data_IF_981067212158
#
_entry.id   IF_981067212158
#
_cell.length_a   1.000
_cell.length_b   1.000
_cell.length_c   1.000
_cell.angle_alpha   90.00
_cell.angle_beta   90.00
_cell.angle_gamma   90.00
#
_symmetry.space_group_name_H-M   'P 1'
#
loop_
_entity.id
_entity.type
_entity.pdbx_description
1 polymer ?
#
# COMPACT_ATOMS: atom_id res chain seq x y z
N UNK A 1 3.45 18.88 -13.12
CA UNK A 1 3.70 17.78 -12.33
C UNK A 1 2.52 17.38 -11.66
N UNK A 2 1.94 16.20 -11.85
CA UNK A 2 1.13 15.41 -10.88
C UNK A 2 1.36 15.64 -8.99
N UNK A 3 0.97 16.13 -8.45
CA UNK A 3 1.55 16.12 -7.37
C UNK A 3 1.30 14.04 -6.46
N UNK A 4 0.22 13.53 -7.33
CA UNK A 4 0.16 12.40 -6.74
C UNK A 4 0.69 10.92 -7.83
N UNK A 5 0.56 10.05 -7.06
CA UNK A 5 0.72 8.78 -7.67
C UNK A 5 0.00 7.50 -7.86
N UNK A 6 -0.78 7.11 -8.30
CA UNK A 6 -2.09 6.01 -8.12
C UNK A 6 -3.15 6.41 -7.26
N UNK A 7 -2.93 6.22 -5.95
CA UNK A 7 -4.59 6.63 -5.22
C UNK A 7 -4.28 6.91 -4.09
N UNK A 8 -2.71 7.90 -4.20
CA UNK A 8 -2.31 8.77 -2.78
C UNK A 8 -2.91 10.00 -2.48
N UNK A 9 -3.94 10.05 -3.22
CA UNK A 9 -5.28 11.22 -3.10
C UNK A 9 -6.11 10.62 -2.09
N UNK A 10 -6.19 9.56 -2.00
CA UNK A 10 -7.37 8.81 -1.02
C UNK A 10 -6.98 9.18 0.74
N UNK A 11 -5.52 9.12 0.64
CA UNK A 11 -5.22 9.71 2.07
C UNK A 11 -5.38 11.21 2.45
N UNK A 12 -5.61 11.95 2.18
CA UNK A 12 -6.12 13.11 2.39
C UNK A 12 -7.83 13.24 2.33
N UNK A 13 -8.69 12.44 1.47
CA UNK A 13 -10.30 12.16 1.35
C UNK A 13 -10.25 11.42 2.87
N UNK A 14 -9.20 10.46 3.12
CA UNK A 14 -9.28 9.70 4.30
C UNK A 14 -9.31 10.87 5.85
N UNK A 15 -8.64 11.48 6.01
CA UNK A 15 -8.57 12.26 7.01
C UNK A 15 -9.71 13.12 6.96
N UNK A 16 -9.90 13.80 5.72
CA UNK A 16 -11.35 14.65 6.07
C UNK A 16 -12.67 13.96 6.29
N UNK A 17 -12.88 12.70 5.90
CA UNK A 17 -13.77 12.00 6.45
C UNK A 17 -13.90 11.42 7.53
N UNK A 18 -12.80 10.34 7.45
CA UNK A 18 -12.36 9.53 9.43
C UNK A 18 -12.05 10.06 10.42
N UNK A 19 -11.17 11.48 10.08
CA UNK A 19 -10.71 12.34 11.00
C UNK A 19 -12.06 13.25 11.57
N UNK A 20 -12.70 13.82 10.61
CA UNK A 20 -14.06 14.68 11.44
C UNK A 20 -14.88 14.23 12.01
N UNK A 21 -15.28 12.46 11.21
CA UNK A 21 -15.89 11.77 11.43
C UNK A 21 -16.09 11.10 12.84
N UNK A 22 -14.84 10.96 13.39
CA UNK A 22 -14.39 10.38 14.58
C UNK A 22 -14.24 11.83 16.02
N UNK A 23 -13.87 13.04 15.03
CA UNK A 23 -13.59 14.19 15.91
C UNK A 23 -15.34 14.56 16.43
N UNK A 24 -15.84 14.37 15.27
CA UNK A 24 -17.52 14.79 16.19
C UNK A 24 -17.94 13.76 16.75
N UNK A 25 -17.68 12.34 16.57
CA UNK A 25 -18.14 11.10 17.67
C UNK A 25 -17.89 11.19 18.95
N UNK A 26 -16.24 12.17 19.03
CA UNK A 26 -15.48 12.24 20.53
C UNK A 26 -16.75 13.21 21.02
N UNK A 27 -16.75 14.55 20.21
CA UNK A 27 -17.51 16.28 20.45
C UNK A 27 -19.34 15.14 21.42
N UNK A 28 -19.71 14.16 20.86
CA UNK A 28 -20.97 13.92 21.43
C UNK A 28 -20.65 13.14 22.95
N UNK A 29 -19.20 12.23 23.00
CA UNK A 29 -19.05 11.78 24.53
C UNK A 29 -18.50 12.93 25.02
N UNK A 30 -17.72 13.65 24.43
CA UNK A 30 -16.57 14.29 25.53
C UNK A 30 -17.68 15.55 25.88
N UNK A 31 -18.36 16.23 25.16
CA UNK A 31 -19.12 17.69 25.48
C UNK A 31 -17.59 19.00 24.73
N UNK A 32 -18.92 19.91 23.99
CA UNK A 32 -18.45 21.02 23.53
C UNK A 32 -17.02 21.87 24.48
N UNK A 33 -17.65 21.88 25.15
CA UNK A 33 -16.67 22.52 26.44
C UNK A 33 -14.88 22.07 26.33
N UNK A 34 -14.66 21.07 26.06
CA UNK A 34 -13.20 20.99 25.92
C UNK A 34 -12.83 20.83 24.09
N UNK A 35 -13.09 22.04 23.16
CA UNK A 35 -13.42 21.30 22.29
C UNK A 35 -11.91 21.14 21.05
N UNK A 36 -10.55 22.06 21.69
CA UNK A 36 -9.84 21.45 20.76
C UNK A 36 -9.81 19.35 21.28
N UNK A 37 -10.02 19.16 22.14
CA UNK A 37 -9.55 17.57 22.74
C UNK A 37 -10.19 16.51 21.47
N UNK A 38 -12.01 16.64 21.50
CA UNK A 38 -12.54 15.66 20.51
C UNK A 38 -11.56 15.80 19.36
N UNK A 39 -11.75 16.97 18.59
CA UNK A 39 -11.12 16.78 17.12
C UNK A 39 -9.57 16.57 17.69
N UNK A 40 -8.73 16.67 17.77
CA UNK A 40 -7.63 16.03 18.29
C UNK A 40 -7.33 14.82 18.13
N UNK A 41 -8.51 14.25 18.89
CA UNK A 41 -8.45 12.67 19.44
C UNK A 41 -8.97 11.94 18.00
N UNK A 42 -9.74 12.64 17.46
CA UNK A 42 -10.55 12.27 16.00
C UNK A 42 -9.26 11.96 15.16
N UNK A 43 -9.03 13.35 14.95
CA UNK A 43 -7.63 13.17 14.35
C UNK A 43 -5.99 12.30 14.22
N UNK A 44 -6.01 12.03 15.70
CA UNK A 44 -5.09 11.22 16.04
C UNK A 44 -5.35 9.69 15.93
N UNK A 45 -6.52 9.25 16.09
CA UNK A 45 -7.19 8.10 15.56
C UNK A 45 -7.01 7.66 14.37
N UNK A 46 -7.55 8.50 13.38
CA UNK A 46 -7.84 8.53 12.30
C UNK A 46 -6.32 8.67 11.78
N UNK A 47 -5.44 9.27 12.40
CA UNK A 47 -4.16 9.36 11.61
C UNK A 47 -3.35 7.83 11.72
N UNK A 48 -3.37 7.43 12.67
CA UNK A 48 -2.90 5.90 13.21
C UNK A 48 -3.55 5.02 12.45
N UNK A 49 -4.82 4.97 11.89
CA UNK A 49 -5.68 3.82 11.28
C UNK A 49 -5.26 4.15 9.75
N UNK A 50 -4.64 5.86 9.08
CA UNK A 50 -4.31 5.71 7.89
C UNK A 50 -3.22 5.16 7.97
N UNK A 51 -2.06 4.70 8.76
CA UNK A 51 -1.21 4.39 8.86
C UNK A 51 -1.04 3.02 8.74
N UNK A 52 -1.72 2.17 9.21
CA UNK A 52 -1.92 1.34 8.74
C UNK A 52 -2.86 0.47 7.69
N UNK A 53 -3.65 1.34 7.39
CA UNK A 53 -4.51 0.68 6.50
C UNK A 53 -4.13 1.22 5.07
N UNK A 54 -3.06 2.27 5.04
CA UNK A 54 -2.01 2.77 4.22
C UNK A 54 -0.79 2.01 3.84
N UNK A 55 -0.22 1.03 4.55
CA UNK A 55 0.82 -0.05 4.90
C UNK A 55 -0.24 -0.97 3.94
N UNK A 56 -0.99 -1.52 4.42
CA UNK A 56 -1.73 -2.94 4.02
C UNK A 56 -2.20 -2.62 2.26
N UNK A 57 -2.77 -1.38 2.59
CA UNK A 57 -3.31 -1.09 0.71
C UNK A 57 -2.25 -1.27 0.00
N UNK A 58 -1.17 -0.73 -0.05
CA UNK A 58 0.16 -0.97 -0.55
C UNK A 58 0.45 -1.95 -0.96
N UNK A 59 0.89 -2.73 0.14
CA UNK A 59 1.22 -4.03 0.09
C UNK A 59 0.26 -4.88 -0.65
N UNK A 60 -0.90 -5.00 -0.48
CA UNK A 60 -2.22 -5.47 -1.53
C UNK A 60 -2.13 -5.43 -2.84
N UNK A 61 -2.17 -3.84 -2.72
CA UNK A 61 -2.18 -3.22 -4.67
C UNK A 61 -0.72 -3.92 -5.12
N UNK A 62 0.28 -4.16 -4.90
CA UNK A 62 1.64 -4.58 -5.17
C UNK A 62 1.47 -6.21 -5.46
N UNK A 63 1.26 -6.65 -4.54
CA UNK A 63 0.73 -8.43 -5.03
C UNK A 63 -0.36 -8.74 -6.14
N UNK A 64 -1.42 -8.00 -5.98
CA UNK A 64 -2.56 -7.89 -6.92
C UNK A 64 -2.19 -7.71 -8.21
N UNK A 65 -0.90 -6.89 -8.50
CA UNK A 65 -0.86 -6.37 -9.52
C UNK A 65 0.38 -7.45 -10.45
N UNK A 66 1.37 -8.19 -9.01
CA UNK A 66 2.45 -8.91 -9.41
C UNK A 66 1.43 -10.33 -10.19
N UNK A 67 0.17 -10.27 -9.14
CA UNK A 67 -0.51 -11.57 -9.60
C UNK A 67 -1.30 -11.85 -10.94
N UNK A 68 -1.30 -10.27 -11.58
CA UNK A 68 -2.17 -10.30 -12.52
C UNK A 68 -0.93 -9.96 -14.09
N UNK A 69 0.30 -9.74 -13.39
CA UNK A 69 1.68 -9.66 -14.16
C UNK A 69 2.13 -11.18 -14.58
N UNK A 70 2.15 -12.13 -13.74
CA UNK A 70 2.10 -13.87 -13.39
C UNK A 70 1.13 -14.43 -14.08
N UNK A 71 0.28 -14.05 -14.09
CA UNK A 71 -1.54 -14.64 -14.56
C UNK A 71 -1.30 -14.57 -16.60
N UNK A 72 -0.72 -13.24 -16.91
CA UNK A 72 -0.14 -12.98 -18.21
C UNK A 72 0.76 -13.26 -19.09
N UNK A 73 1.78 -13.73 -17.76
CA UNK A 73 3.05 -14.31 -18.38
C UNK A 73 2.96 -15.82 -18.67
N UNK A 74 2.51 -16.31 -17.29
CA UNK A 74 2.91 -17.72 -17.53
C UNK A 74 1.98 -18.45 -18.83
N UNK A 75 1.08 -18.15 -19.75
CA UNK A 75 0.76 -19.13 -21.12
C UNK A 75 2.28 -19.11 -21.72
N UNK A 76 2.95 -17.73 -22.18
CA UNK A 76 3.73 -17.69 -22.83
C UNK A 76 5.04 -18.55 -22.75
N UNK A 77 5.65 -18.25 -21.35
CA UNK A 77 6.49 -19.30 -20.63
C UNK A 77 5.98 -20.70 -21.12
N UNK A 78 4.80 -21.38 -20.59
CA UNK A 78 4.77 -22.61 -21.08
C UNK A 78 4.42 -22.89 -22.72
N UNK A 79 4.00 -22.27 -22.94
CA UNK A 79 4.24 -22.40 -24.72
C UNK A 79 5.91 -22.91 -25.28
N UNK A 80 6.40 -21.85 -24.57
CA UNK A 80 8.05 -22.01 -24.70
C UNK A 80 8.77 -23.38 -24.24
N UNK A 81 7.97 -23.67 -22.72
CA UNK A 81 8.83 -24.68 -22.22
C UNK A 81 8.07 -26.27 -23.11
N UNK A 82 6.95 -25.96 -23.77
CA UNK A 82 5.95 -27.12 -24.82
C UNK A 82 6.71 -27.12 -26.35
N UNK A 83 7.62 -26.05 -26.62
CA UNK A 83 8.07 -25.40 -27.85
C UNK A 83 9.69 -26.32 -27.56
N UNK A 84 9.96 -26.35 -26.54
CA UNK A 84 11.35 -27.27 -26.24
C UNK A 84 12.62 -26.21 -26.38
N UNK A 85 12.25 -24.79 -26.32
CA UNK A 85 13.07 -23.84 -26.68
C UNK A 85 13.14 -22.84 -25.13
N UNK A 86 12.82 -23.06 -24.20
CA UNK A 86 12.78 -22.56 -23.01
C UNK A 86 14.32 -22.46 -22.56
N UNK A 87 14.72 -21.44 -22.24
CA UNK A 87 16.30 -20.66 -21.32
C UNK A 87 16.17 -20.17 -21.06
N UNK A 88 15.73 -20.55 -19.17
CA UNK A 88 16.02 -19.56 -17.84
C UNK A 88 17.11 -18.73 -17.57
N UNK A 89 18.12 -19.11 -18.89
CA UNK A 89 19.48 -18.26 -18.78
C UNK A 89 20.21 -18.38 -19.80
N UNK A 90 21.01 -17.25 -20.52
CA UNK A 90 21.66 -17.38 -21.63
C UNK A 90 22.34 -18.47 -21.48
N UNK A 91 21.78 -19.33 -22.83
CA UNK A 91 23.30 -20.56 -23.24
C UNK A 91 22.98 -22.32 -22.23
N UNK A 92 21.74 -21.72 -21.41
CA UNK A 92 21.78 -23.03 -20.30
C UNK A 92 20.30 -23.85 -21.07
N UNK A 93 20.07 -25.22 -21.46
CA UNK A 93 19.20 -25.72 -22.23
C UNK A 93 18.42 -26.76 -20.95
N UNK A 94 17.64 -27.11 -20.66
CA UNK A 94 17.25 -27.82 -19.32
C UNK A 94 17.32 -29.27 -20.39
N UNK A 95 17.49 -30.58 -19.79
CA UNK A 95 18.36 -31.72 -19.90
C UNK A 95 16.66 -32.70 -20.33
N UNK A 96 15.64 -31.75 -19.67
CA UNK A 96 14.40 -32.64 -19.86
C UNK A 96 13.52 -31.90 -19.74
N UNK A 97 12.02 -32.10 -19.99
CA UNK A 97 10.68 -31.45 -19.97
C UNK A 97 10.83 -30.92 -18.94
N UNK A 98 10.75 -31.57 -17.77
CA UNK A 98 9.82 -31.46 -16.39
C UNK A 98 11.10 -30.67 -15.48
N UNK A 99 12.33 -30.71 -15.95
CA UNK A 99 13.30 -29.38 -15.05
C UNK A 99 13.18 -28.51 -16.20
N UNK A 100 12.35 -28.67 -16.91
CA UNK A 100 12.43 -26.99 -18.14
C UNK A 100 11.27 -26.32 -17.24
N UNK A 101 10.07 -27.52 -16.55
CA UNK A 101 8.83 -26.55 -15.97
C UNK A 101 8.95 -26.02 -14.91
N UNK A 102 10.44 -26.95 -13.60
CA UNK A 102 10.41 -26.84 -12.56
C UNK A 102 11.08 -25.28 -12.76
N UNK A 103 12.19 -25.11 -13.69
CA UNK A 103 12.97 -24.08 -13.74
C UNK A 103 12.11 -22.76 -14.28
N UNK A 104 11.02 -23.17 -15.14
CA UNK A 104 9.96 -21.77 -15.70
C UNK A 104 9.00 -21.76 -14.38
N UNK A 105 8.86 -22.57 -13.57
CA UNK A 105 8.23 -22.05 -11.59
C UNK A 105 8.80 -21.50 -11.22
N UNK A 106 10.00 -21.44 -11.11
CA UNK A 106 11.30 -20.73 -10.17
C UNK A 106 11.36 -19.42 -10.95
N UNK A 107 11.50 -19.31 -11.94
CA UNK A 107 11.52 -18.06 -12.86
C UNK A 107 10.59 -17.19 -12.30
N UNK A 108 9.39 -17.50 -12.69
CA UNK A 108 7.72 -16.79 -12.36
C UNK A 108 7.95 -16.55 -10.93
N UNK A 109 8.27 -17.09 -10.03
CA UNK A 109 8.50 -16.92 -8.86
C UNK A 109 9.70 -15.68 -8.22
N UNK A 110 10.29 -16.20 -8.88
CA UNK A 110 11.81 -15.09 -8.71
C UNK A 110 10.89 -13.70 -9.62
N UNK A 111 10.35 -13.70 -10.99
CA UNK A 111 9.99 -12.23 -11.68
C UNK A 111 8.35 -11.77 -10.45
N UNK A 112 8.03 -12.38 -10.23
CA UNK A 112 6.51 -11.93 -8.98
C UNK A 112 6.98 -11.73 -7.86
N UNK A 113 8.50 -11.99 -7.23
CA UNK A 113 9.20 -11.35 -6.05
C UNK A 113 9.53 -9.98 -6.65
N UNK A 114 9.96 -9.45 -7.89
CA UNK A 114 11.05 -8.47 -8.43
C UNK A 114 9.61 -7.65 -8.37
N UNK A 115 8.81 -7.84 -9.13
CA UNK A 115 7.40 -7.01 -9.47
C UNK A 115 6.82 -6.16 -8.15
N UNK A 116 6.08 -7.45 -7.50
CA UNK A 116 5.87 -7.00 -5.91
C UNK A 116 6.76 -5.60 -5.29
N UNK A 117 8.14 -5.98 -5.43
CA UNK A 117 9.04 -4.94 -4.73
C UNK A 117 9.03 -3.72 -5.49
N UNK A 118 8.51 -3.64 -6.67
CA UNK A 118 8.90 -2.89 -7.84
C UNK A 118 7.53 -1.70 -8.00
N UNK A 119 6.42 -2.76 -7.53
CA UNK A 119 5.29 -1.93 -7.00
C UNK A 119 4.68 -1.29 -5.64
N UNK A 120 6.17 -1.73 -4.53
CA UNK A 120 5.66 -1.26 -3.41
C UNK A 120 5.76 0.12 -3.42
N UNK A 121 4.76 1.02 -2.41
CA UNK A 121 5.29 2.49 -2.35
C UNK A 121 5.04 3.13 -3.94
N UNK A 122 4.50 2.36 -4.38
CA UNK A 122 3.45 3.20 -5.87
C UNK A 122 2.60 4.18 -5.25
N UNK A 123 1.64 4.41 -3.99
CA UNK A 123 0.95 4.77 -3.59
C UNK A 123 1.26 6.51 -3.07
N UNK A 124 1.61 7.42 -3.99
CA UNK A 124 2.13 8.12 -3.07
C UNK A 124 1.35 10.06 -3.33
N UNK A 125 1.53 11.02 -2.33
CA UNK A 125 1.53 12.02 -2.42
C UNK A 125 2.51 12.76 -1.92
N UNK A 126 2.36 14.65 -2.69
CA UNK A 126 3.84 14.93 -2.58
C UNK A 126 5.30 14.00 -2.58
N UNK A 127 5.15 12.64 -3.47
CA UNK A 127 6.48 11.57 -3.38
C UNK A 127 6.49 11.25 -2.64
N UNK A 128 5.63 11.64 -0.95
CA UNK A 128 5.48 10.56 0.07
C UNK A 128 4.30 9.54 0.26
N UNK A 129 5.03 8.34 0.79
CA UNK A 129 3.98 7.23 0.48
C UNK A 129 3.03 7.73 1.66
N UNK A 130 1.26 7.33 1.21
CA UNK A 130 0.17 7.80 1.88
C UNK A 130 0.64 7.31 3.07
N UNK A 131 1.24 6.17 3.61
CA UNK A 131 0.93 5.86 5.14
C UNK A 131 1.73 6.57 6.50
N UNK A 132 2.74 7.90 5.26
CA UNK A 132 3.32 8.57 6.44
C UNK A 132 2.78 9.84 6.91
N UNK A 133 1.87 10.28 6.05
CA UNK A 133 0.81 11.44 6.12
C UNK A 133 -0.35 10.57 7.62
N UNK A 134 -0.30 9.69 7.62
CA UNK A 134 -1.16 8.90 8.80
C UNK A 134 -0.22 9.35 9.90
N UNK A 135 0.77 8.99 10.20
CA UNK A 135 2.05 9.36 11.38
C UNK A 135 1.88 11.12 11.31
N UNK A 136 1.84 11.94 10.61
CA UNK A 136 1.79 13.38 10.28
C UNK A 136 0.43 13.58 11.00
N UNK A 137 -0.59 12.99 10.80
CA UNK A 137 -2.34 13.52 11.36
C UNK A 137 -1.96 13.21 12.89
N UNK A 138 -1.41 11.73 12.98
CA UNK A 138 -1.77 11.57 13.73
C UNK A 138 -1.04 12.49 15.45
N UNK A 139 0.15 12.77 14.87
CA UNK A 139 1.47 13.93 15.61
C UNK A 139 0.67 15.22 16.07
N UNK A 140 -0.39 15.68 14.65
CA UNK A 140 -0.92 16.81 14.64
C UNK A 140 -1.95 16.83 15.53
N UNK A 141 -2.77 15.43 15.55
CA UNK A 141 -4.15 15.81 16.14
C UNK A 141 -3.86 15.03 17.64
N UNK A 142 -2.65 14.58 18.32
CA UNK A 142 -2.22 14.33 19.24
C UNK A 142 -2.00 16.06 19.64
N UNK A 143 -1.22 16.80 19.06
CA UNK A 143 -0.96 17.72 19.74
C UNK A 143 -2.31 19.01 20.29
N UNK A 144 -3.27 19.27 18.71
CA UNK A 144 -4.42 19.71 18.83
C UNK A 144 -4.73 19.54 20.00
N UNK A 145 -5.10 18.18 20.01
CA UNK A 145 -5.52 17.89 21.45
C UNK A 145 -4.82 18.01 23.09
N UNK A 146 -3.55 17.53 22.79
CA UNK A 146 -2.79 18.82 24.51
C UNK A 146 -3.53 19.88 23.93
N UNK A 147 -3.41 20.81 23.44
CA UNK A 147 -3.37 22.14 23.57
C UNK A 147 -5.01 22.44 24.18
N UNK A 148 -5.99 21.24 24.07
CA UNK A 148 -7.17 21.54 24.87
C UNK A 148 -7.72 21.03 26.15
N UNK A 149 -5.89 20.20 26.96
CA UNK A 149 -6.24 19.73 28.04
C UNK A 149 -5.34 20.76 29.10
N UNK A 150 -5.31 22.05 28.18
CA UNK A 150 -4.15 23.44 28.69
C UNK A 150 -4.59 24.45 29.07
N UNK A 151 -5.80 24.37 28.23
CA UNK A 151 -6.75 25.70 28.25
C UNK A 151 -7.68 25.53 29.39
#
# INVERSE_FOLDING_TARGET
>A
MVIWRGWGILGLLFVLLVGVGLGGLFRLVIGDEYEPLPIGLGLAVAGVILFFVGRWFQAWDARRRADKYIASRRPEVEQTVASGRFQPVPGYQPASREEAEQLAAEMLEKEHAQVVRRFRGHHTLFFIPMQYFGLVIAVLGGAIGALGLAG
#
